data_IF_098817473486
#
_entry.id   IF_098817473486
#
_cell.length_a   1.000
_cell.length_b   1.000
_cell.length_c   1.000
_cell.angle_alpha   90.00
_cell.angle_beta   90.00
_cell.angle_gamma   90.00
#
_symmetry.space_group_name_H-M   'P 1'
#
loop_
_entity.id
_entity.type
_entity.pdbx_description
1 polymer ?
#
# COMPACT_ATOMS: atom_id res chain seq x y z
N UNK A 1 -12.03 -3.58 -17.24
CA UNK A 1 -11.36 -2.15 -16.72
C UNK A 1 -10.27 -2.55 -16.25
N UNK A 2 -9.25 -2.28 -15.87
CA UNK A 2 -7.85 -2.88 -15.86
C UNK A 2 -7.27 -2.33 -14.49
N UNK A 3 -7.78 -2.70 -13.16
CA UNK A 3 -6.66 -1.73 -12.05
C UNK A 3 -5.59 -1.32 -11.93
N UNK A 4 -4.87 -1.36 -12.45
CA UNK A 4 -3.20 -1.55 -12.80
C UNK A 4 -2.34 -2.09 -14.31
N UNK A 5 -2.08 -1.19 -15.18
CA UNK A 5 -1.54 -1.47 -16.09
C UNK A 5 0.26 -0.75 -16.03
N UNK A 6 1.25 -1.00 -16.52
CA UNK A 6 2.64 -1.02 -16.71
C UNK A 6 2.75 -1.11 -17.87
N UNK A 7 3.74 -0.47 -18.56
CA UNK A 7 4.18 -0.49 -20.17
C UNK A 7 5.29 0.15 -19.97
N UNK A 8 6.47 -0.74 -20.65
CA UNK A 8 7.71 -0.73 -20.52
C UNK A 8 8.22 0.09 -19.94
N UNK A 9 7.93 -0.35 -18.52
CA UNK A 9 8.70 0.33 -17.09
C UNK A 9 10.15 0.17 -16.97
N UNK A 10 11.15 1.16 -17.12
CA UNK A 10 12.15 1.66 -16.92
C UNK A 10 12.80 2.25 -15.49
N UNK A 11 13.75 1.83 -14.84
CA UNK A 11 14.40 2.39 -14.00
C UNK A 11 15.87 1.72 -13.63
N UNK A 12 16.64 2.54 -13.53
CA UNK A 12 18.21 2.23 -13.03
C UNK A 12 18.65 2.93 -12.22
N UNK A 13 19.18 1.70 -10.94
CA UNK A 13 20.40 2.78 -9.93
C UNK A 13 21.67 2.03 -9.88
N UNK A 14 22.82 2.60 -9.73
CA UNK A 14 23.77 2.08 -9.15
C UNK A 14 23.89 0.20 -8.75
N UNK A 15 24.28 -0.48 -9.61
CA UNK A 15 24.36 -2.28 -9.54
C UNK A 15 22.72 -2.61 -9.89
N UNK A 16 21.75 -1.92 -10.08
CA UNK A 16 20.15 -2.74 -10.55
C UNK A 16 20.23 -1.95 -11.35
N UNK A 17 18.92 -2.67 -12.34
CA UNK A 17 18.19 -2.11 -13.40
C UNK A 17 17.04 -2.91 -13.91
N UNK A 18 15.86 -2.39 -13.60
CA UNK A 18 14.38 -2.68 -13.88
C UNK A 18 14.44 -2.10 -15.24
N UNK A 19 14.15 -3.33 -16.19
CA UNK A 19 14.03 -3.36 -17.45
C UNK A 19 12.60 -3.39 -18.28
N UNK A 20 12.08 -2.96 -19.35
CA UNK A 20 10.82 -3.15 -19.77
C UNK A 20 9.98 -3.65 -19.29
N UNK A 21 9.51 -4.04 -18.11
CA UNK A 21 8.56 -4.42 -17.18
C UNK A 21 7.34 -4.00 -17.68
N UNK A 22 6.65 -4.63 -18.27
CA UNK A 22 4.92 -4.56 -18.61
C UNK A 22 3.86 -5.77 -17.50
N UNK A 23 3.12 -5.17 -17.05
CA UNK A 23 2.14 -5.74 -16.67
C UNK A 23 0.61 -5.27 -16.69
N UNK A 24 -0.22 -6.14 -16.25
CA UNK A 24 -1.74 -5.63 -16.44
C UNK A 24 -2.49 -6.87 -15.31
N UNK A 25 -3.04 -5.59 -14.32
CA UNK A 25 -4.05 -6.55 -13.51
C UNK A 25 -5.51 -5.95 -13.99
N UNK A 26 -6.19 -6.67 -14.34
CA UNK A 26 -7.57 -6.54 -14.25
C UNK A 26 -8.59 -6.47 -13.41
N UNK A 27 -9.25 -5.83 -12.98
CA UNK A 27 -10.23 -5.42 -11.48
C UNK A 27 -10.95 -6.95 -11.16
N UNK A 28 -11.18 -6.95 -10.07
CA UNK A 28 -10.96 -8.14 -9.27
C UNK A 28 -10.63 -9.40 -9.09
N UNK A 29 -9.16 -9.34 -9.67
CA UNK A 29 -8.06 -10.32 -9.85
C UNK A 29 -7.06 -9.57 -8.59
N UNK A 30 -6.42 -11.02 -8.35
CA UNK A 30 -5.74 -10.73 -7.14
C UNK A 30 -4.03 -11.57 -8.70
N UNK A 31 -2.87 -10.44 -8.02
CA UNK A 31 -1.60 -10.76 -8.94
C UNK A 31 -0.87 -10.71 -7.89
N UNK A 32 0.28 -11.74 -7.65
CA UNK A 32 1.61 -11.80 -6.71
C UNK A 32 2.20 -11.69 -7.71
N UNK A 33 3.79 -10.57 -7.16
CA UNK A 33 5.02 -10.46 -7.88
C UNK A 33 5.96 -10.90 -7.08
N UNK A 34 6.36 -12.19 -7.87
CA UNK A 34 6.81 -13.19 -7.15
C UNK A 34 8.77 -12.70 -8.22
N UNK A 35 9.73 -13.10 -6.91
CA UNK A 35 10.93 -13.29 -7.42
C UNK A 35 12.03 -13.07 -6.44
N UNK A 36 12.89 -13.16 -7.02
CA UNK A 36 14.48 -13.02 -5.76
C UNK A 36 14.77 -11.66 -4.87
N UNK A 37 15.15 -12.19 -3.72
CA UNK A 37 15.52 -10.49 -3.48
C UNK A 37 16.32 -9.92 -4.61
N UNK A 38 16.73 -8.76 -4.59
CA UNK A 38 16.50 -7.84 -5.88
C UNK A 38 16.29 -7.61 -6.89
N UNK A 39 15.17 -8.80 -7.20
CA UNK A 39 14.55 -8.85 -8.39
C UNK A 39 14.00 -7.35 -9.01
N UNK A 40 13.82 -6.81 -7.62
CA UNK A 40 13.04 -5.15 -8.59
C UNK A 40 11.34 -5.07 -7.84
N UNK A 41 11.07 -6.15 -6.85
CA UNK A 41 10.00 -5.96 -6.39
C UNK A 41 9.27 -4.39 -5.85
N UNK A 42 9.72 -4.59 -4.59
CA UNK A 42 9.87 -3.34 -4.05
C UNK A 42 9.58 -2.03 -4.76
N UNK A 43 11.16 -2.07 -5.57
CA UNK A 43 11.24 -0.66 -6.57
C UNK A 43 10.07 -0.61 -7.43
N UNK A 44 9.46 -2.04 -8.39
CA UNK A 44 8.02 -2.08 -8.42
C UNK A 44 7.00 -0.78 -8.27
N UNK A 45 6.52 -1.34 -6.81
CA UNK A 45 5.76 -0.98 -5.82
C UNK A 45 5.75 1.04 -5.82
N UNK A 46 7.15 0.90 -5.43
CA UNK A 46 7.97 2.65 -5.11
C UNK A 46 7.46 3.25 -6.42
N UNK A 47 7.28 2.63 -7.49
CA UNK A 47 7.39 3.20 -9.12
C UNK A 47 5.93 3.57 -9.17
N UNK A 48 4.76 2.88 -8.47
CA UNK A 48 3.24 2.22 -8.86
C UNK A 48 2.97 3.60 -7.68
N UNK A 49 3.76 3.76 -6.37
CA UNK A 49 2.79 4.82 -5.80
C UNK A 49 4.08 5.86 -5.82
N UNK A 50 4.72 6.53 -6.84
CA UNK A 50 5.40 7.38 -6.99
C UNK A 50 6.70 8.25 -6.02
N UNK A 51 6.55 7.08 -5.53
CA UNK A 51 7.64 6.91 -4.07
C UNK A 51 9.13 7.25 -4.97
N UNK A 52 9.78 7.04 -6.43
CA UNK A 52 10.35 7.53 -7.05
C UNK A 52 10.02 7.57 -8.41
N UNK A 53 10.99 8.29 -8.99
CA UNK A 53 10.65 8.56 -10.51
C UNK A 53 11.19 7.68 -11.70
N UNK A 54 10.62 7.63 -11.99
CA UNK A 54 10.50 5.91 -13.46
C UNK A 54 11.72 6.62 -14.41
N UNK A 55 12.08 6.10 -15.05
CA UNK A 55 13.61 6.61 -16.24
C UNK A 55 12.27 6.81 -17.48
N UNK A 56 11.46 5.62 -18.09
CA UNK A 56 10.88 5.85 -19.28
C UNK A 56 10.25 4.70 -18.46
N UNK A 57 8.83 4.31 -19.41
CA UNK A 57 7.47 3.85 -19.65
C UNK A 57 5.90 4.41 -18.83
N UNK A 58 4.99 3.68 -19.22
CA UNK A 58 4.04 4.21 -18.31
C UNK A 58 3.28 3.06 -17.37
N UNK A 59 2.55 4.41 -16.52
CA UNK A 59 1.73 3.81 -15.24
C UNK A 59 0.53 4.18 -15.02
N UNK A 60 -0.16 3.01 -15.21
CA UNK A 60 -1.68 4.10 -15.12
C UNK A 60 -2.17 2.89 -13.84
N UNK A 61 -3.60 3.63 -13.22
CA UNK A 61 -4.38 3.27 -12.09
C UNK A 61 -5.45 3.34 -12.06
N UNK A 62 -6.08 2.67 -12.14
CA UNK A 62 -7.84 2.62 -12.78
C UNK A 62 -8.17 3.56 -14.06
N UNK A 63 -7.41 3.68 -15.09
CA UNK A 63 -7.34 4.15 -16.36
C UNK A 63 -5.91 5.57 -15.88
N UNK A 64 -5.91 5.85 -15.19
CA UNK A 64 -5.05 7.56 -14.69
C UNK A 64 -3.91 7.10 -14.85
N UNK A 65 -3.20 7.82 -15.26
CA UNK A 65 -1.79 7.93 -15.44
C UNK A 65 -1.27 7.97 -13.39
N UNK A 66 -0.06 7.76 -13.39
CA UNK A 66 0.16 7.78 -11.90
C UNK A 66 0.81 8.77 -11.12
N UNK A 67 0.76 9.46 -12.17
CA UNK A 67 1.82 11.05 -12.46
C UNK A 67 0.93 12.13 -12.34
N UNK A 68 -0.66 12.08 -12.86
CA UNK A 68 -1.45 12.93 -12.43
C UNK A 68 -2.50 12.81 -11.65
N UNK A 69 -3.26 13.72 -10.78
CA UNK A 69 -4.12 13.63 -9.65
C UNK A 69 -3.44 13.01 -8.31
N UNK A 70 -2.51 13.06 -8.45
CA UNK A 70 -1.98 11.74 -7.45
C UNK A 70 -2.70 11.89 -5.87
N UNK A 71 -3.65 12.74 -5.34
CA UNK A 71 -4.07 13.29 -4.31
C UNK A 71 -5.66 12.04 -4.97
N UNK A 72 -6.18 11.97 -6.12
CA UNK A 72 -6.88 11.67 -5.98
C UNK A 72 -7.55 10.32 -6.41
N UNK A 73 -5.90 9.63 -7.17
CA UNK A 73 -5.57 8.27 -6.99
C UNK A 73 -4.99 7.60 -6.39
N UNK A 74 -4.63 8.18 -5.09
CA UNK A 74 -4.13 7.69 -4.02
C UNK A 74 -5.75 7.46 -2.66
N UNK A 75 -6.87 8.23 -2.79
CA UNK A 75 -7.67 8.05 -2.60
C UNK A 75 -8.27 6.25 -2.50
N UNK A 76 -8.27 6.17 -3.71
CA UNK A 76 -8.65 4.62 -4.18
C UNK A 76 -7.39 3.46 -3.48
N UNK A 77 -6.02 3.75 -3.42
CA UNK A 77 -5.38 2.71 -2.67
C UNK A 77 -5.31 2.78 -1.68
N UNK A 78 -5.46 1.41 -1.14
CA UNK A 78 -4.96 0.53 -0.02
C UNK A 78 -3.46 0.37 0.03
N UNK A 79 -2.72 0.29 0.88
CA UNK A 79 -1.28 0.59 0.42
C UNK A 79 -0.71 -0.11 2.18
N UNK A 80 -0.02 -1.10 1.78
CA UNK A 80 0.50 -1.60 3.20
C UNK A 80 1.87 -2.32 2.71
N UNK A 81 3.05 -1.65 2.83
CA UNK A 81 4.52 -1.71 3.10
C UNK A 81 4.72 -2.21 4.16
N UNK A 82 6.37 -3.06 3.91
CA UNK A 82 7.38 -4.04 4.88
C UNK A 82 7.19 -3.25 6.29
N UNK A 83 7.57 -2.10 6.13
CA UNK A 83 7.36 -1.16 7.45
C UNK A 83 6.05 -0.18 7.05
N UNK A 84 5.34 0.07 8.17
CA UNK A 84 4.41 0.48 8.34
C UNK A 84 4.20 1.59 9.29
N UNK A 85 4.79 3.04 8.92
CA UNK A 85 5.28 3.87 9.16
C UNK A 85 4.26 5.21 10.08
N UNK A 86 3.36 4.26 11.02
CA UNK A 86 2.71 5.16 11.67
C UNK A 86 4.06 5.85 12.58
N UNK A 87 3.66 6.92 13.69
CA UNK A 87 4.25 8.07 14.54
C UNK A 87 3.87 6.94 15.63
N UNK A 88 5.08 6.50 16.74
CA UNK A 88 5.12 5.56 17.42
C UNK A 88 4.68 5.56 18.62
N UNK A 89 4.55 7.29 18.89
CA UNK A 89 3.64 8.08 20.50
C UNK A 89 1.91 7.49 20.14
N UNK A 90 1.14 7.55 18.58
CA UNK A 90 0.30 7.09 18.42
C UNK A 90 -0.58 5.51 18.88
N UNK A 91 -1.93 5.98 19.42
CA UNK A 91 -2.76 4.85 19.83
C UNK A 91 -3.56 4.62 18.18
N UNK A 92 -3.96 3.15 18.23
CA UNK A 92 -4.96 3.30 16.83
C UNK A 92 -6.13 3.94 16.98
N UNK A 93 -6.69 4.53 18.12
CA UNK A 93 -7.62 5.28 17.88
C UNK A 93 -7.60 6.39 17.36
N UNK A 94 -6.19 7.00 17.86
CA UNK A 94 -5.63 8.04 17.32
C UNK A 94 -5.07 8.10 15.65
N UNK A 95 -4.88 7.01 14.88
CA UNK A 95 -4.38 6.11 13.73
C UNK A 95 -5.97 6.69 13.10
N UNK A 96 -6.89 6.06 13.57
CA UNK A 96 -7.87 5.85 12.99
C UNK A 96 -8.88 7.33 12.92
N UNK A 97 -8.36 8.65 13.42
CA UNK A 97 -9.13 10.13 13.81
C UNK A 97 -7.89 10.51 12.63
N UNK A 98 -6.90 10.31 12.47
CA UNK A 98 -6.03 11.12 11.27
C UNK A 98 -6.23 10.62 10.12
N UNK A 99 -6.39 8.88 9.99
CA UNK A 99 -6.97 8.57 8.73
C UNK A 99 -8.68 9.25 8.26
N UNK A 100 -9.31 9.35 9.06
CA UNK A 100 -10.74 10.00 8.99
C UNK A 100 -10.38 11.37 8.45
N UNK A 101 -9.47 12.12 8.95
CA UNK A 101 -9.36 13.25 8.03
C UNK A 101 -8.62 13.38 7.24
N UNK A 102 -8.03 12.57 6.78
CA UNK A 102 -7.68 11.86 5.33
C UNK A 102 -7.74 11.42 4.05
N UNK A 103 -8.67 10.79 4.68
CA UNK A 103 -9.54 9.75 3.49
C UNK A 103 -10.60 10.51 3.59
N UNK A 104 -11.46 10.74 2.33
CA UNK A 104 -13.08 11.02 2.70
C UNK A 104 -14.32 9.87 2.31
N UNK A 105 -13.59 8.85 2.03
CA UNK A 105 -14.43 7.44 1.98
C UNK A 105 -14.34 6.90 3.57
N UNK A 106 -13.62 7.55 3.93
CA UNK A 106 -12.87 6.65 5.80
C UNK A 106 -14.46 6.41 6.57
N UNK A 107 -14.54 4.72 6.61
CA UNK A 107 -15.35 4.22 7.16
C UNK A 107 -14.72 3.87 8.95
N UNK A 108 -15.20 4.71 10.02
CA UNK A 108 -14.91 4.09 11.62
C UNK A 108 -15.27 3.07 12.01
N UNK A 109 -16.25 2.52 11.22
CA UNK A 109 -17.31 1.13 11.72
C UNK A 109 -16.63 -0.10 11.70
N UNK A 110 -15.97 -0.02 9.67
CA UNK A 110 -15.47 -0.72 9.62
C UNK A 110 -13.91 -0.82 10.44
N UNK A 111 -13.28 0.42 10.51
CA UNK A 111 -12.06 0.60 11.43
C UNK A 111 -11.93 -0.15 12.31
N UNK A 112 -12.98 0.20 13.26
CA UNK A 112 -13.39 -0.54 14.56
C UNK A 112 -13.75 -2.53 14.52
N UNK A 113 -14.31 -2.44 13.19
CA UNK A 113 -14.36 -3.97 13.02
C UNK A 113 -13.13 -4.54 12.87
N UNK A 114 -12.23 -4.60 11.73
CA UNK A 114 -10.97 -4.58 11.45
C UNK A 114 -10.10 -4.56 12.89
N UNK A 115 -10.27 -3.88 13.99
CA UNK A 115 -9.24 -4.09 15.04
C UNK A 115 -9.84 -5.09 15.78
N UNK A 116 -10.85 -5.51 15.93
CA UNK A 116 -11.60 -6.05 17.22
C UNK A 116 -10.98 -7.58 16.20
N UNK A 117 -11.21 -7.48 15.09
CA UNK A 117 -11.39 -9.10 14.43
C UNK A 117 -9.70 -9.41 14.46
N UNK A 118 -8.79 -8.81 13.94
CA UNK A 118 -7.30 -8.56 14.57
C UNK A 118 -6.87 -8.67 15.56
N UNK A 119 -8.22 -8.83 16.58
CA UNK A 119 -7.79 -8.30 17.89
C UNK A 119 -6.52 -7.54 19.10
N UNK A 120 -6.35 -6.10 17.88
CA UNK A 120 -5.09 -5.29 18.17
C UNK A 120 -5.75 -4.42 19.49
N UNK A 121 -4.93 -3.98 20.58
CA UNK A 121 -5.21 -3.10 21.55
C UNK A 121 -5.60 -2.10 21.34
N UNK A 122 -6.81 -1.06 21.72
CA UNK A 122 -7.03 0.27 21.38
C UNK A 122 -6.34 1.51 22.22
N UNK A 123 -5.56 1.07 23.04
CA UNK A 123 -5.34 1.82 24.10
C UNK A 123 -3.97 2.00 24.35
N UNK A 124 -3.15 1.03 23.45
CA UNK A 124 -1.24 0.98 23.31
C UNK A 124 -0.81 1.78 22.23
N UNK A 125 0.21 2.33 22.45
CA UNK A 125 0.93 3.42 21.55
C UNK A 125 1.20 2.08 20.61
N UNK A 126 1.90 2.68 19.33
CA UNK A 126 2.46 2.18 18.07
C UNK A 126 3.63 1.37 18.48
N UNK A 127 4.73 2.16 19.18
CA UNK A 127 5.78 1.41 19.86
C UNK A 127 5.80 0.37 20.58
N UNK A 128 4.48 0.07 21.23
CA UNK A 128 4.07 -1.16 22.01
C UNK A 128 4.21 -2.73 21.03
N UNK A 129 3.75 -2.37 19.94
CA UNK A 129 3.23 -3.12 18.86
C UNK A 129 4.43 -4.21 18.81
N UNK A 130 4.38 -5.26 18.62
CA UNK A 130 4.80 -6.24 18.15
C UNK A 130 4.90 -5.79 16.32
N UNK A 131 6.14 -6.32 15.64
CA UNK A 131 5.89 -6.42 14.27
C UNK A 131 4.84 -7.06 13.35
N UNK A 132 3.87 -8.02 13.65
CA UNK A 132 2.87 -8.53 13.19
C UNK A 132 1.51 -7.69 13.98
N UNK A 133 1.71 -6.97 14.82
CA UNK A 133 0.38 -6.13 15.45
C UNK A 133 0.53 -4.95 14.73
N UNK A 134 1.64 -4.56 14.55
CA UNK A 134 1.99 -2.98 13.79
C UNK A 134 1.44 -3.13 11.98
N UNK A 135 1.92 -4.63 11.62
CA UNK A 135 1.41 -5.18 10.20
C UNK A 135 0.08 -5.28 10.22
N UNK A 136 -0.68 -5.51 11.38
CA UNK A 136 -2.13 -6.03 11.35
C UNK A 136 -2.78 -4.16 11.29
N UNK A 137 -2.54 -3.18 11.94
CA UNK A 137 -2.91 -1.90 11.99
C UNK A 137 -2.79 -1.45 10.27
N UNK A 138 -1.61 -1.58 9.85
CA UNK A 138 -1.51 -1.09 8.50
C UNK A 138 -2.46 -1.65 7.88
N UNK A 139 -3.11 -2.77 7.81
CA UNK A 139 -4.03 -3.68 7.03
C UNK A 139 -5.56 -3.34 7.56
N UNK A 140 -5.76 -2.96 8.45
CA UNK A 140 -7.16 -1.99 8.92
C UNK A 140 -6.93 -1.00 8.52
N UNK A 141 -5.98 -0.10 8.42
CA UNK A 141 -5.76 1.10 8.18
C UNK A 141 -6.37 1.40 6.38
N UNK A 142 -5.60 0.57 5.66
CA UNK A 142 -5.54 0.54 4.20
C UNK A 142 -7.13 -0.01 3.87
N UNK A 143 -8.03 -0.98 4.39
CA UNK A 143 -9.01 -1.64 4.26
C UNK A 143 -10.49 -0.37 4.56
N UNK A 144 -10.19 0.10 5.20
CA UNK A 144 -11.09 0.94 5.96
C UNK A 144 -11.64 2.39 5.47
N UNK A 145 -10.83 2.70 4.44
CA UNK A 145 -11.41 3.53 3.34
C UNK A 145 -11.98 3.41 1.83
N UNK A 146 -12.53 1.63 1.84
CA UNK A 146 -12.76 1.52 0.32
C UNK A 146 -11.97 1.31 -0.49
N UNK A 147 -10.54 0.87 -0.36
CA UNK A 147 -9.52 1.16 -1.43
C UNK A 147 -10.15 0.14 -3.12
N UNK A 148 -10.16 0.90 -4.01
CA UNK A 148 -10.08 -0.61 -5.42
C UNK A 148 -8.82 -0.86 -6.01
N UNK A 149 -7.81 -0.03 -5.56
CA UNK A 149 -6.26 -1.17 -5.38
C UNK A 149 -5.98 -1.85 -3.82
N UNK A 150 -5.81 -2.33 -4.28
CA UNK A 150 -4.91 -3.32 -2.82
C UNK A 150 -3.41 -3.68 -3.12
N UNK A 151 -2.40 -2.83 -2.09
CA UNK A 151 -1.11 -3.02 -2.99
C UNK A 151 -0.37 -3.43 -1.35
N UNK A 152 0.25 -4.42 -1.14
CA UNK A 152 1.06 -5.22 -0.39
C UNK A 152 2.09 -5.81 -0.58
N UNK A 153 3.06 -5.00 0.50
CA UNK A 153 4.16 -4.99 0.18
C UNK A 153 4.83 -5.98 1.02
N UNK A 154 5.50 -7.50 1.32
CA UNK A 154 5.80 -8.47 2.07
C UNK A 154 4.87 -8.33 3.36
N UNK A 155 3.77 -7.90 3.60
CA UNK A 155 2.63 -8.04 4.31
C UNK A 155 2.19 -9.15 5.26
N UNK A 156 2.98 -10.08 4.99
CA UNK A 156 2.78 -11.28 5.70
C UNK A 156 3.91 -12.02 6.76
N UNK A 157 4.78 -10.84 6.70
CA UNK A 157 6.15 -11.62 7.26
C UNK A 157 5.79 -10.73 9.08
N UNK A 158 5.74 -11.88 9.65
CA UNK A 158 5.17 -11.65 11.42
C UNK A 158 4.06 -11.75 11.37
N UNK A 159 3.16 -12.12 10.38
CA UNK A 159 1.56 -12.44 10.78
C UNK A 159 1.33 -13.97 11.60
N UNK A 160 2.12 -14.83 12.17
CA UNK A 160 2.45 -15.72 12.67
C UNK A 160 1.70 -15.45 13.96
#
# INVERSE_FOLDING_TARGET
MNALEIRDLCKSYPGFSLQNLTLTLPQGCIMGLIGENGAGKSTTIRLILEMAQKDSGSIRILGKDNTENIALTKEDLGVVLDEVGFPECLTPQQVGNIMKDTYRNWDPDVYKKYMKELSLPENKEFKEFSRGMKMKLGIAAALSHDPKLLILDEATSGLD
#
